data_IF_191268707881
#
_entry.id   IF_191268707881
#
_cell.length_a   1.000
_cell.length_b   1.000
_cell.length_c   1.000
_cell.angle_alpha   90.00
_cell.angle_beta   90.00
_cell.angle_gamma   90.00
#
_symmetry.space_group_name_H-M   'P 1'
#
loop_
_entity.id
_entity.type
_entity.pdbx_description
1 polymer ?
#
# COMPACT_ATOMS: atom_id res chain seq x y z
N UNK A 1 27.63 6.45 -23.98
CA UNK A 1 27.17 5.41 -23.07
C UNK A 1 25.79 5.23 -22.77
N UNK A 2 25.58 4.07 -23.25
CA UNK A 2 24.02 4.08 -23.74
C UNK A 2 23.84 2.98 -22.05
N UNK A 3 22.96 3.76 -21.08
CA UNK A 3 22.55 2.96 -20.28
C UNK A 3 22.08 1.09 -20.39
N UNK A 4 21.99 0.08 -19.98
CA UNK A 4 21.23 -1.07 -19.71
C UNK A 4 20.30 -1.14 -19.62
N UNK A 5 19.17 -1.16 -20.26
CA UNK A 5 17.33 -1.44 -20.03
C UNK A 5 17.86 -2.53 -18.91
N UNK A 6 17.16 -2.60 -18.03
CA UNK A 6 16.85 -3.56 -16.92
C UNK A 6 15.31 -3.63 -16.87
N UNK A 7 14.60 -5.08 -17.03
CA UNK A 7 13.33 -4.98 -16.47
C UNK A 7 13.58 -5.75 -15.34
N UNK A 8 12.56 -5.30 -14.33
CA UNK A 8 11.92 -5.53 -12.66
C UNK A 8 10.76 -5.91 -12.94
N UNK A 9 10.40 -6.93 -12.26
CA UNK A 9 9.44 -7.58 -12.35
C UNK A 9 8.47 -6.85 -10.90
N UNK A 10 7.48 -6.80 -11.32
CA UNK A 10 6.39 -6.15 -10.51
C UNK A 10 6.36 -6.37 -9.16
N UNK A 11 6.52 -7.83 -8.79
CA UNK A 11 7.17 -8.23 -7.14
C UNK A 11 7.93 -7.70 -6.60
N UNK A 12 9.18 -7.35 -7.48
CA UNK A 12 10.71 -6.74 -6.37
C UNK A 12 10.32 -5.30 -6.34
N UNK A 13 10.00 -4.89 -7.23
CA UNK A 13 9.54 -3.93 -7.15
C UNK A 13 8.63 -2.95 -6.24
N UNK A 14 7.01 -3.85 -5.72
CA UNK A 14 6.62 -4.10 -4.39
C UNK A 14 7.64 -4.23 -2.91
N UNK A 15 8.54 -5.32 -3.18
CA UNK A 15 9.39 -5.66 -2.21
C UNK A 15 9.97 -4.59 -1.48
N UNK A 16 11.10 -4.18 -2.90
CA UNK A 16 11.53 -2.77 -2.91
C UNK A 16 10.87 -1.97 -2.24
N UNK A 17 9.81 -1.48 -2.32
CA UNK A 17 8.54 -0.30 -1.62
C UNK A 17 8.49 -0.62 -0.04
N UNK A 18 8.59 -2.09 -0.11
CA UNK A 18 8.10 -2.48 1.70
C UNK A 18 9.19 -2.03 2.10
N UNK A 19 10.79 -2.55 2.18
CA UNK A 19 11.78 -1.91 3.11
C UNK A 19 12.44 -0.77 2.92
N UNK A 20 11.89 0.24 1.68
CA UNK A 20 11.79 1.48 1.89
C UNK A 20 10.27 2.07 3.49
N UNK A 21 9.18 1.17 3.08
CA UNK A 21 8.58 1.93 4.12
C UNK A 21 8.68 1.79 5.22
N UNK A 22 9.87 0.61 5.64
CA UNK A 22 10.16 -0.11 6.64
C UNK A 22 11.37 0.61 7.42
N UNK A 23 12.43 1.04 6.68
CA UNK A 23 13.73 1.93 6.87
C UNK A 23 13.24 3.61 6.93
N UNK A 24 12.29 4.05 6.06
CA UNK A 24 12.14 5.53 5.98
C UNK A 24 10.81 5.81 7.26
N UNK A 25 10.16 4.96 7.50
CA UNK A 25 9.09 4.99 8.66
C UNK A 25 7.92 5.51 7.51
N UNK A 26 7.83 6.09 6.79
CA UNK A 26 7.34 6.39 5.59
C UNK A 26 6.07 5.57 4.50
N UNK A 27 4.62 6.21 4.11
CA UNK A 27 3.57 5.15 3.38
C UNK A 27 4.66 5.62 1.80
N UNK A 28 4.96 4.26 1.08
CA UNK A 28 5.40 3.70 -0.16
C UNK A 28 3.82 4.05 -1.13
N UNK A 29 3.40 4.42 -1.88
CA UNK A 29 2.78 4.70 -3.04
C UNK A 29 3.02 3.86 -4.35
N UNK A 30 2.31 3.25 -4.97
CA UNK A 30 3.27 2.69 -6.50
C UNK A 30 1.61 2.53 -6.92
N UNK A 31 2.16 2.82 -8.50
CA UNK A 31 1.21 2.59 -9.57
C UNK A 31 1.41 1.41 -10.13
N UNK A 32 0.44 0.13 -10.19
CA UNK A 32 0.98 -1.04 -10.31
C UNK A 32 0.29 -1.72 -11.73
N UNK A 33 -0.53 -1.05 -11.85
CA UNK A 33 -1.83 -1.08 -12.98
C UNK A 33 -2.18 -0.38 -13.76
N UNK A 34 -3.15 0.08 -14.60
CA UNK A 34 -3.84 1.26 -15.19
C UNK A 34 -4.54 2.30 -14.51
N UNK A 35 -5.09 1.68 -13.53
CA UNK A 35 -6.20 2.33 -12.70
C UNK A 35 -5.80 1.60 -11.14
N UNK A 36 -4.68 0.98 -11.09
CA UNK A 36 -4.56 -0.15 -9.54
C UNK A 36 -3.36 0.14 -9.16
N UNK A 37 -3.67 0.91 -7.59
CA UNK A 37 -2.50 1.61 -6.45
C UNK A 37 -2.68 0.71 -5.04
N UNK A 38 -1.04 0.68 -4.77
CA UNK A 38 -1.17 0.40 -3.22
C UNK A 38 -0.42 1.05 -2.84
N UNK A 39 -1.15 1.18 -1.36
CA UNK A 39 -0.33 2.25 -0.44
C UNK A 39 0.22 1.01 0.92
N UNK A 40 1.57 1.06 0.81
CA UNK A 40 2.17 0.21 1.77
C UNK A 40 2.37 1.32 3.27
N UNK A 41 1.91 1.11 4.30
CA UNK A 41 2.40 1.69 5.26
C UNK A 41 3.75 1.71 5.90
N UNK A 42 4.00 2.75 7.09
CA UNK A 42 4.98 2.43 7.41
C UNK A 42 5.19 1.06 8.27
N UNK A 43 6.65 0.47 8.82
CA UNK A 43 6.72 -0.58 9.18
C UNK A 43 7.04 -1.48 7.93
N UNK A 44 5.83 -1.80 6.89
CA UNK A 44 5.65 -2.79 5.57
C UNK A 44 4.98 -3.85 5.75
N UNK A 45 4.15 -4.07 6.86
CA UNK A 45 3.65 -4.96 7.57
C UNK A 45 2.04 -4.96 6.93
N UNK A 46 1.35 -3.92 7.00
CA UNK A 46 0.30 -3.50 6.27
C UNK A 46 -0.26 -2.88 4.92
N UNK A 47 -1.18 -2.75 3.84
CA UNK A 47 -1.36 -1.95 3.04
C UNK A 47 -2.23 -1.91 2.39
N UNK A 48 -2.70 -0.72 2.04
CA UNK A 48 -4.25 -0.60 1.19
C UNK A 48 -3.77 -0.61 -0.39
N UNK A 49 -4.88 -1.40 -0.93
CA UNK A 49 -5.19 -1.85 -2.72
C UNK A 49 -6.22 -0.80 -2.40
N UNK A 50 -6.03 -0.41 -3.87
CA UNK A 50 -7.88 0.58 -4.59
C UNK A 50 -7.37 0.76 -6.15
N UNK A 51 -8.27 0.95 -6.72
CA UNK A 51 -9.03 1.24 -8.05
C UNK A 51 -8.86 2.91 -8.21
N UNK A 52 -8.89 4.10 -9.32
CA UNK A 52 -9.25 5.21 -9.53
C UNK A 52 -10.48 4.83 -9.74
N UNK A 53 -10.82 3.66 -10.86
CA UNK A 53 -12.38 3.36 -11.33
C UNK A 53 -12.69 1.63 -10.86
N UNK A 54 -13.43 1.04 -10.46
CA UNK A 54 -14.46 0.74 -10.10
C UNK A 54 -13.58 0.30 -8.33
N UNK A 55 -13.72 -1.20 -8.14
CA UNK A 55 -13.20 -1.84 -7.10
C UNK A 55 -12.01 -3.09 -7.20
N UNK A 56 -10.83 -3.40 -6.01
CA UNK A 56 -9.78 -4.03 -6.50
C UNK A 56 -10.36 -5.43 -6.10
N UNK A 57 -9.77 -6.15 -7.13
CA UNK A 57 -9.97 -7.77 -7.20
C UNK A 57 -9.06 -8.21 -5.60
N UNK A 58 -9.89 -9.26 -5.14
CA UNK A 58 -9.06 -9.77 -4.02
C UNK A 58 -8.08 -10.86 -3.97
N UNK A 59 -7.92 -11.35 -5.13
CA UNK A 59 -7.14 -12.15 -5.54
C UNK A 59 -5.44 -11.57 -5.68
N UNK A 60 -5.62 -9.93 -6.35
CA UNK A 60 -4.65 -9.24 -6.17
C UNK A 60 -3.99 -9.17 -5.37
N UNK A 61 -4.74 -8.46 -4.13
CA UNK A 61 -4.29 -8.70 -2.80
C UNK A 61 -3.40 -9.71 -2.21
N UNK A 62 -4.40 -10.97 -2.46
CA UNK A 62 -3.62 -11.87 -1.54
C UNK A 62 -2.33 -12.00 -2.20
N UNK A 63 -2.32 -11.99 -3.98
CA UNK A 63 -1.03 -11.96 -4.84
C UNK A 63 0.50 -11.18 -4.24
N UNK A 64 -0.19 -9.98 -3.54
CA UNK A 64 0.73 -8.94 -2.91
C UNK A 64 1.25 -9.13 -1.79
N UNK A 65 0.01 -9.70 -0.86
CA UNK A 65 0.46 -9.90 0.22
C UNK A 65 1.82 -11.48 0.71
N UNK A 66 1.29 -12.04 -0.71
CA UNK A 66 2.10 -13.38 -0.46
C UNK A 66 3.25 -12.78 -1.11
N UNK A 67 3.95 -11.49 -1.81
CA UNK A 67 5.18 -11.18 -2.26
C UNK A 67 5.75 -10.25 -1.66
N UNK A 68 4.80 -10.03 -0.53
CA UNK A 68 5.45 -8.77 0.29
C UNK A 68 5.92 -10.23 2.27
N UNK A 69 5.28 -11.19 1.84
CA UNK A 69 5.85 -12.15 3.10
C UNK A 69 5.03 -12.15 3.98
N UNK A 70 3.32 -11.52 4.29
CA UNK A 70 2.99 -10.92 5.21
C UNK A 70 2.15 -12.39 5.70
N UNK A 71 2.52 -12.66 7.28
CA UNK A 71 1.51 -13.86 7.53
C UNK A 71 0.39 -13.79 8.44
N UNK A 72 -0.80 -14.66 8.11
CA UNK A 72 -1.46 -14.58 8.53
C UNK A 72 -2.47 -12.90 7.84
N UNK A 73 -2.31 -12.79 6.82
CA UNK A 73 -2.96 -11.51 6.07
C UNK A 73 -3.97 -11.42 6.54
N UNK A 74 -4.64 -10.48 7.19
CA UNK A 74 -5.93 -10.23 7.31
C UNK A 74 -6.84 -8.85 6.50
N UNK A 75 -8.01 -9.43 5.76
CA UNK A 75 -8.43 -8.33 4.54
C UNK A 75 -10.00 -7.92 4.97
N UNK A 76 -9.70 -6.41 4.98
CA UNK A 76 -10.75 -5.48 5.31
C UNK A 76 -11.44 -4.75 4.02
N UNK A 77 -12.31 -4.02 4.41
CA UNK A 77 -12.61 -2.75 3.22
C UNK A 77 -12.83 -1.68 4.41
N UNK A 78 -12.10 -0.49 3.28
CA UNK A 78 -11.88 0.83 3.98
C UNK A 78 -12.62 1.89 2.54
N UNK A 79 -13.51 2.54 3.52
CA UNK A 79 -14.26 3.43 2.48
C UNK A 79 -13.66 5.05 2.65
N UNK A 80 -12.88 5.29 1.91
CA UNK A 80 -12.26 6.95 1.78
C UNK A 80 -13.46 7.71 1.06
N UNK A 81 -13.30 8.84 1.31
CA UNK A 81 -14.11 9.83 0.96
C UNK A 81 -14.62 9.79 -0.87
N UNK A 82 -13.61 9.66 -1.97
CA UNK A 82 -13.57 9.09 -3.12
C UNK A 82 -13.47 7.93 -3.70
N UNK A 83 -12.64 6.96 -2.94
CA UNK A 83 -12.36 5.43 -3.16
C UNK A 83 -12.63 4.71 -1.98
N UNK A 84 -13.01 3.17 -2.45
CA UNK A 84 -13.13 2.11 -1.55
C UNK A 84 -11.63 1.56 -1.71
N UNK A 85 -11.42 0.88 -0.93
CA UNK A 85 -10.14 0.32 -0.45
C UNK A 85 -9.97 -0.84 -0.04
N UNK A 86 -9.44 -2.07 -0.50
CA UNK A 86 -8.85 -3.62 0.38
C UNK A 86 -8.08 -3.05 1.05
N UNK A 87 -7.88 -2.88 2.13
CA UNK A 87 -6.89 -3.49 3.65
C UNK A 87 -6.66 -5.09 3.62
N UNK A 88 -5.14 -4.71 3.65
CA UNK A 88 -4.65 -6.08 4.16
C UNK A 88 -3.29 -5.86 5.62
N UNK A 89 -3.77 -6.40 6.24
CA UNK A 89 -2.53 -5.78 7.67
C UNK A 89 -1.99 -7.52 8.12
N UNK A 90 -1.01 -7.76 8.46
CA UNK A 90 -0.84 -9.24 8.96
C UNK A 90 -0.68 -8.88 10.29
N UNK A 91 -1.13 -10.38 10.62
CA UNK A 91 -1.65 -10.54 12.28
C UNK A 91 -0.52 -9.51 12.92
N UNK A 92 -1.07 -9.09 14.43
CA UNK A 92 -0.12 -8.21 14.94
C UNK A 92 0.20 -7.16 14.71
N UNK A 93 0.04 -6.56 13.90
CA UNK A 93 0.73 -5.35 13.08
C UNK A 93 -0.69 -3.95 13.08
N UNK A 94 -1.44 -4.35 14.20
CA UNK A 94 -2.04 -3.08 14.06
C UNK A 94 -1.81 -1.99 14.90
N UNK A 95 -0.94 -2.17 15.59
CA UNK A 95 -0.15 -1.07 16.98
C UNK A 95 0.55 0.17 16.55
N UNK A 96 0.06 0.53 14.74
CA UNK A 96 0.42 1.68 14.56
C UNK A 96 -0.67 2.68 14.48
N UNK A 97 -1.53 3.37 15.19
CA UNK A 97 -2.33 4.39 14.40
C UNK A 97 -2.04 5.30 13.29
N UNK A 98 -3.11 5.13 12.55
CA UNK A 98 -3.15 5.68 11.38
C UNK A 98 -2.86 7.76 11.39
N UNK A 99 -2.04 8.10 11.85
CA UNK A 99 -2.44 9.74 11.64
C UNK A 99 -2.61 9.95 9.80
N UNK A 100 -3.87 9.60 9.63
CA UNK A 100 -4.17 10.57 8.43
C UNK A 100 -3.99 11.92 7.92
N UNK A 101 -3.69 13.10 7.33
CA UNK A 101 -3.03 14.24 7.06
C UNK A 101 -3.55 14.62 7.89
N UNK A 102 -3.55 15.65 9.31
CA UNK A 102 -4.16 16.53 10.13
C UNK A 102 -4.74 17.38 8.92
N UNK A 103 -6.30 17.66 9.14
CA UNK A 103 -7.00 18.36 8.73
C UNK A 103 -6.84 19.39 8.97
N UNK A 104 -6.10 20.43 8.19
CA UNK A 104 -5.74 21.92 9.12
C UNK A 104 -7.19 22.54 8.69
N UNK A 105 -7.77 22.55 9.94
CA UNK A 105 -8.65 23.28 10.50
C UNK A 105 -8.14 25.11 10.22
N UNK A 106 -7.99 25.07 8.93
CA UNK A 106 -8.11 27.15 8.25
C UNK A 106 -9.55 27.62 9.05
N UNK A 107 -9.06 28.19 10.09
CA UNK A 107 -10.71 28.50 11.11
C UNK A 107 -9.63 29.70 11.58
N UNK A 108 -9.04 31.01 11.22
CA UNK A 108 -8.64 31.80 11.72
C UNK A 108 -9.49 32.95 12.32
N UNK A 109 -9.67 33.39 13.16
CA UNK A 109 -9.90 34.17 14.19
C UNK A 109 -10.66 35.41 13.45
#
# INVERSE_FOLDING_TARGET
MSHPTVTVPIREAIRYAQGRAERLGRTQQLEIGEDLFIRIAPGGRKFLLFCLDGEPERGAAEAIAAALGLREPQYGWHQGTTLRSLTVIEAGAQSLSESGPAEEEDGTL
#
